data_IF_302712393971
#
_entry.id   IF_302712393971
#
_cell.length_a   1.000
_cell.length_b   1.000
_cell.length_c   1.000
_cell.angle_alpha   90.00
_cell.angle_beta   90.00
_cell.angle_gamma   90.00
#
_symmetry.space_group_name_H-M   'P 1'
#
loop_
_entity.id
_entity.type
_entity.pdbx_description
1 polymer ?
#
# COMPACT_ATOMS: atom_id res chain seq x y z
N UNK A 1 7.20 34.13 8.40
CA UNK A 1 8.82 33.84 8.16
C UNK A 1 8.77 32.36 8.86
N UNK A 2 8.62 31.21 8.22
CA UNK A 2 8.60 30.19 8.52
C UNK A 2 9.86 29.56 7.86
N UNK A 3 10.82 30.21 8.01
CA UNK A 3 12.32 29.74 6.97
C UNK A 3 12.47 28.66 8.14
N UNK A 4 12.97 27.69 7.83
CA UNK A 4 13.51 26.02 8.79
C UNK A 4 13.02 24.99 8.44
N UNK A 5 11.81 24.81 7.55
CA UNK A 5 11.30 23.33 7.21
C UNK A 5 12.50 22.49 6.49
N UNK A 6 13.42 21.38 6.73
CA UNK A 6 13.85 20.54 6.39
C UNK A 6 13.36 20.86 4.82
N UNK A 7 13.74 20.03 3.89
CA UNK A 7 13.45 20.04 2.55
C UNK A 7 13.21 18.85 2.73
N UNK A 8 12.02 18.07 2.80
CA UNK A 8 12.07 16.33 3.08
C UNK A 8 11.59 16.30 1.27
N UNK A 9 12.12 16.61 0.33
CA UNK A 9 11.90 16.65 -1.15
C UNK A 9 13.76 15.46 -1.11
N UNK A 10 14.27 15.69 -0.70
CA UNK A 10 15.24 15.32 -1.04
C UNK A 10 15.52 14.58 0.06
N UNK A 11 15.44 13.25 0.10
CA UNK A 11 16.11 11.96 0.99
C UNK A 11 17.20 11.64 1.02
N UNK A 12 18.57 12.06 1.64
CA UNK A 12 19.89 11.95 1.19
C UNK A 12 19.64 10.48 1.16
N UNK A 13 19.96 9.95 -0.22
CA UNK A 13 20.55 8.44 -0.53
C UNK A 13 19.12 7.76 -1.09
N UNK A 14 17.82 8.34 -2.05
CA UNK A 14 17.70 7.94 -2.85
C UNK A 14 18.21 7.58 -4.11
N UNK A 15 18.21 5.92 -3.57
CA UNK A 15 19.16 5.61 -4.80
C UNK A 15 18.57 5.64 -6.47
N UNK A 16 19.72 5.73 -7.31
CA UNK A 16 19.29 6.33 -8.89
C UNK A 16 18.29 6.14 -8.99
N UNK A 17 17.38 6.27 -9.88
CA UNK A 17 16.20 5.64 -10.30
C UNK A 17 16.86 4.38 -11.48
N UNK A 18 16.03 2.86 -11.61
CA UNK A 18 16.67 2.49 -12.59
C UNK A 18 16.10 3.05 -14.19
N UNK A 19 17.36 2.85 -15.04
CA UNK A 19 17.10 3.61 -16.15
C UNK A 19 16.04 3.24 -17.22
N UNK A 20 15.40 2.04 -16.95
CA UNK A 20 14.59 1.35 -17.68
C UNK A 20 13.04 1.31 -17.69
N UNK A 21 12.52 1.83 -16.40
CA UNK A 21 10.99 2.09 -16.27
C UNK A 21 10.61 3.37 -15.68
N UNK A 22 8.60 3.28 -15.68
CA UNK A 22 8.43 4.28 -15.03
C UNK A 22 9.35 4.38 -13.40
N UNK A 23 9.20 5.67 -13.58
CA UNK A 23 9.86 5.97 -11.87
C UNK A 23 8.15 5.83 -10.80
N UNK A 24 9.45 5.84 -9.34
CA UNK A 24 8.47 5.05 -8.38
C UNK A 24 6.69 6.58 -8.64
N UNK A 25 7.27 7.60 -8.90
CA UNK A 25 6.19 8.91 -8.61
C UNK A 25 5.25 8.53 -9.71
N UNK A 26 5.82 7.86 -10.87
CA UNK A 26 5.22 7.91 -11.98
C UNK A 26 3.87 6.89 -12.22
N UNK A 27 4.30 5.70 -11.46
CA UNK A 27 3.32 4.95 -10.54
C UNK A 27 2.37 4.54 -9.45
N UNK A 28 2.66 6.05 -8.67
CA UNK A 28 1.86 6.36 -7.37
C UNK A 28 1.05 6.99 -8.11
N UNK A 29 1.17 7.60 -9.25
CA UNK A 29 0.14 8.51 -9.73
C UNK A 29 0.58 10.40 -10.08
N UNK A 30 0.40 10.74 -11.11
CA UNK A 30 0.19 12.17 -11.14
C UNK A 30 0.01 12.91 -9.65
N UNK A 31 0.00 13.82 -9.32
CA UNK A 31 -0.42 15.22 -8.87
C UNK A 31 -1.76 15.28 -9.18
N UNK A 32 -2.51 14.96 -10.30
CA UNK A 32 -3.77 14.64 -11.22
C UNK A 32 -4.52 14.11 -10.43
N UNK A 33 -4.51 12.93 -10.15
CA UNK A 33 -5.00 11.14 -9.60
C UNK A 33 -5.48 11.68 -8.13
N UNK A 34 -4.71 12.95 -7.50
CA UNK A 34 -4.62 13.27 -5.97
C UNK A 34 -5.80 14.10 -5.83
N UNK A 35 -5.60 14.74 -6.56
CA UNK A 35 -6.71 15.94 -6.91
C UNK A 35 -8.36 15.67 -7.25
N UNK A 36 -8.65 14.47 -8.00
CA UNK A 36 -9.63 14.07 -8.47
C UNK A 36 -10.20 13.67 -7.16
N UNK A 37 -10.05 13.21 -6.31
CA UNK A 37 -10.94 12.76 -5.16
C UNK A 37 -10.97 13.55 -4.26
N UNK A 38 -10.81 15.07 -3.45
CA UNK A 38 -11.04 15.82 -3.33
C UNK A 38 -12.18 16.84 -4.01
N UNK A 39 -12.27 16.66 -5.35
CA UNK A 39 -13.34 17.54 -5.89
C UNK A 39 -14.36 16.11 -6.03
N UNK A 40 -14.21 15.18 -5.92
CA UNK A 40 -15.20 14.29 -5.81
C UNK A 40 -16.20 14.54 -5.00
N UNK A 41 -15.36 14.75 -3.51
CA UNK A 41 -16.32 14.48 -2.13
C UNK A 41 -16.45 16.28 -2.17
N UNK A 42 -15.75 17.09 -2.70
CA UNK A 42 -16.79 18.45 -2.81
C UNK A 42 -17.82 18.56 -4.20
N UNK A 43 -17.56 17.99 -5.21
CA UNK A 43 -19.15 17.52 -5.78
C UNK A 43 -20.77 16.71 -5.25
N UNK A 44 -19.85 15.98 -4.54
CA UNK A 44 -20.93 15.09 -3.48
C UNK A 44 -21.79 16.44 -2.35
N UNK A 45 -20.58 16.73 -1.72
CA UNK A 45 -20.61 17.85 -0.46
C UNK A 45 -22.17 18.91 -1.07
N UNK A 46 -21.96 19.47 -2.18
CA UNK A 46 -22.53 20.59 -3.13
C UNK A 46 -24.17 20.31 -3.72
N UNK A 47 -24.16 18.96 -4.15
CA UNK A 47 -24.76 17.97 -4.84
C UNK A 47 -25.91 17.26 -4.04
N UNK A 48 -25.06 16.61 -2.96
CA UNK A 48 -26.19 15.64 -2.29
C UNK A 48 -25.95 14.42 -3.44
N UNK A 49 -27.27 13.93 -3.41
CA UNK A 49 -27.91 12.68 -4.34
C UNK A 49 -27.78 12.66 -5.97
N UNK A 50 -27.39 14.55 -5.85
CA UNK A 50 -27.15 14.97 -7.26
C UNK A 50 -26.20 14.79 -8.48
N UNK A 51 -25.13 14.24 -7.42
CA UNK A 51 -23.62 14.43 -7.91
C UNK A 51 -23.69 13.17 -8.49
N UNK A 52 -22.62 12.96 -9.26
CA UNK A 52 -22.57 12.38 -10.49
C UNK A 52 -21.36 11.00 -9.90
N UNK A 53 -20.80 11.19 -8.37
CA UNK A 53 -20.84 10.02 -7.84
C UNK A 53 -21.33 9.68 -6.79
N UNK A 54 -22.35 9.42 -7.22
CA UNK A 54 -23.17 8.81 -6.25
C UNK A 54 -23.54 7.56 -6.82
N UNK A 55 -23.98 6.58 -6.27
CA UNK A 55 -24.29 5.54 -7.12
C UNK A 55 -25.68 5.35 -6.48
N UNK A 56 -26.29 3.96 -7.18
CA UNK A 56 -27.61 4.15 -6.98
C UNK A 56 -27.30 2.60 -5.99
N UNK A 57 -28.24 2.32 -5.16
CA UNK A 57 -28.30 0.79 -4.50
C UNK A 57 -27.99 0.46 -5.31
N UNK A 58 -28.76 -0.62 -6.31
CA UNK A 58 -28.25 -1.57 -7.16
C UNK A 58 -26.66 -1.02 -7.94
N UNK A 59 -26.36 -0.35 -8.49
CA UNK A 59 -24.70 -0.09 -8.88
C UNK A 59 -23.91 -0.46 -7.48
N UNK A 60 -24.50 0.45 -6.04
CA UNK A 60 -23.70 0.15 -5.66
C UNK A 60 -23.43 -1.76 -5.16
N UNK A 61 -24.35 -2.25 -5.49
CA UNK A 61 -24.75 -3.68 -4.89
C UNK A 61 -23.50 -4.11 -6.20
N UNK A 62 -23.82 -3.90 -7.81
CA UNK A 62 -23.11 -4.51 -9.04
C UNK A 62 -21.66 -4.16 -8.48
N UNK A 63 -21.48 -3.11 -7.87
CA UNK A 63 -19.78 -2.98 -7.96
C UNK A 63 -18.90 -3.45 -6.57
N UNK A 64 -20.66 -4.01 -5.75
CA UNK A 64 -19.80 -4.71 -4.71
C UNK A 64 -19.48 -6.40 -4.93
N UNK A 65 -18.51 -6.74 -5.73
CA UNK A 65 -18.62 -8.17 -5.64
C UNK A 65 -18.26 -9.04 -4.59
N UNK A 66 -18.76 -10.42 -4.96
CA UNK A 66 -18.78 -11.28 -3.73
C UNK A 66 -17.10 -11.54 -3.98
N UNK A 67 -16.83 -11.69 -2.15
CA UNK A 67 -15.49 -11.97 -1.88
C UNK A 67 -14.87 -13.48 -2.88
N UNK A 68 -14.35 -13.68 -3.87
CA UNK A 68 -13.98 -15.42 -4.15
C UNK A 68 -12.96 -16.22 -3.24
N UNK A 69 -12.88 -17.19 -3.21
CA UNK A 69 -11.95 -18.07 -2.08
C UNK A 69 -10.41 -17.26 -2.30
N UNK A 70 -10.37 -16.92 -3.03
CA UNK A 70 -8.50 -16.18 -3.01
C UNK A 70 -8.88 -15.06 -1.75
N UNK A 71 -9.32 -14.12 -2.23
CA UNK A 71 -9.55 -13.46 -1.05
C UNK A 71 -10.00 -13.64 0.32
N UNK A 72 -11.01 -14.52 0.07
CA UNK A 72 -11.37 -15.39 1.77
C UNK A 72 -10.14 -15.64 2.47
N UNK A 73 -9.56 -16.57 1.96
CA UNK A 73 -8.61 -17.31 2.04
C UNK A 73 -7.13 -16.17 2.47
N UNK A 74 -7.31 -15.00 1.22
CA UNK A 74 -5.97 -14.09 1.73
C UNK A 74 -6.30 -13.35 3.28
N UNK A 75 -7.73 -13.21 3.12
CA UNK A 75 -8.03 -12.58 4.47
C UNK A 75 -8.01 -13.08 5.82
N UNK A 76 -7.67 -14.66 5.90
CA UNK A 76 -7.96 -15.61 6.64
C UNK A 76 -6.20 -15.85 6.98
N UNK A 77 -5.45 -15.81 6.09
CA UNK A 77 -3.85 -15.65 6.22
C UNK A 77 -3.39 -14.24 7.25
N UNK A 78 -3.95 -13.26 6.40
CA UNK A 78 -3.73 -11.81 6.85
C UNK A 78 -4.37 -11.95 8.66
N UNK A 79 -5.10 -12.45 9.07
CA UNK A 79 -5.18 -12.48 10.34
C UNK A 79 -4.83 -13.39 11.62
N UNK A 80 -4.81 -14.67 10.47
CA UNK A 80 -3.55 -15.06 11.64
C UNK A 80 -2.50 -15.19 11.64
N UNK A 81 -1.79 -14.17 10.73
CA UNK A 81 -0.50 -13.71 10.65
C UNK A 81 -0.29 -12.93 12.05
N UNK A 82 -1.45 -11.96 11.74
CA UNK A 82 -1.64 -10.37 12.90
C UNK A 82 -1.34 -11.25 14.50
N UNK A 83 -2.24 -12.20 14.35
CA UNK A 83 -2.21 -13.25 15.67
C UNK A 83 -1.00 -14.06 15.65
N UNK A 84 -0.33 -14.41 15.22
CA UNK A 84 0.97 -15.19 15.52
C UNK A 84 2.23 -14.28 15.77
N UNK A 85 1.82 -12.79 14.53
CA UNK A 85 3.06 -11.52 15.18
C UNK A 85 2.56 -11.11 17.05
N UNK A 86 1.51 -11.18 17.16
CA UNK A 86 0.75 -10.64 18.37
C UNK A 86 1.69 -11.66 20.05
N UNK A 87 1.32 -13.04 19.22
CA UNK A 87 2.32 -14.07 20.14
C UNK A 87 3.51 -14.07 20.35
N UNK A 88 4.12 -13.65 19.22
CA UNK A 88 5.84 -13.48 19.26
C UNK A 88 6.18 -14.42 18.13
N UNK A 89 5.22 -15.40 17.75
CA UNK A 89 5.57 -16.37 16.39
C UNK A 89 5.81 -15.68 15.21
N UNK A 90 7.47 -14.85 15.11
CA UNK A 90 7.33 -13.93 13.91
C UNK A 90 7.52 -14.81 12.60
N UNK A 91 8.13 -16.12 12.49
CA UNK A 91 8.35 -17.31 11.82
C UNK A 91 6.91 -17.13 10.90
N UNK A 92 6.24 -17.86 12.01
CA UNK A 92 5.20 -18.72 11.58
C UNK A 92 3.82 -17.37 10.86
N UNK A 93 3.80 -16.11 11.39
CA UNK A 93 4.06 -15.30 10.97
C UNK A 93 3.69 -14.40 9.59
N UNK A 94 5.36 -14.54 8.90
CA UNK A 94 5.55 -14.52 8.16
C UNK A 94 5.28 -15.25 7.23
N UNK A 95 5.29 -16.36 6.78
CA UNK A 95 4.80 -17.48 5.70
C UNK A 95 3.16 -16.87 5.67
N UNK A 96 2.68 -16.97 6.80
CA UNK A 96 1.15 -16.46 6.25
C UNK A 96 1.04 -14.96 5.79
N UNK A 97 1.74 -14.06 6.33
CA UNK A 97 1.60 -12.54 5.47
C UNK A 97 2.36 -12.86 4.10
N UNK A 98 3.21 -13.84 3.42
CA UNK A 98 3.18 -14.00 2.20
C UNK A 98 2.33 -15.26 1.57
N UNK A 99 2.19 -15.78 2.44
CA UNK A 99 0.69 -16.43 1.72
C UNK A 99 -0.73 -15.77 1.31
N UNK A 100 -0.53 -14.66 2.20
CA UNK A 100 -1.68 -13.78 1.94
C UNK A 100 -1.59 -12.85 0.92
N UNK A 101 -0.04 -12.28 0.74
CA UNK A 101 0.41 -11.74 -0.37
C UNK A 101 -0.17 -11.93 -1.47
N UNK A 102 0.88 -13.86 -1.66
CA UNK A 102 0.30 -14.54 -2.54
C UNK A 102 -1.15 -14.66 -3.26
N UNK A 103 -2.26 -14.69 -2.51
CA UNK A 103 -3.48 -14.54 -2.66
C UNK A 103 -4.39 -13.46 -3.38
N UNK A 104 -3.62 -12.18 -2.73
CA UNK A 104 -3.72 -11.05 -2.76
C UNK A 104 -3.14 -9.87 -3.72
N UNK A 105 -2.36 -10.43 -4.76
CA UNK A 105 -1.43 -9.16 -4.79
C UNK A 105 -1.45 -8.21 -4.91
N UNK A 106 -2.93 -7.61 -5.17
CA UNK A 106 -3.15 -5.84 -5.53
C UNK A 106 -3.49 -5.26 -4.25
N UNK A 107 -3.40 -6.43 -3.20
CA UNK A 107 -4.05 -5.83 -1.76
C UNK A 107 -2.79 -5.12 -1.14
N UNK A 108 -2.59 -3.59 -1.47
CA UNK A 108 -1.80 -2.77 -0.93
C UNK A 108 -1.97 -2.70 0.64
N UNK A 109 -3.09 -2.99 1.07
CA UNK A 109 -3.13 -2.58 2.57
C UNK A 109 -2.63 -3.58 3.54
N UNK A 110 -2.70 -5.13 3.00
CA UNK A 110 -2.09 -5.90 3.90
C UNK A 110 -0.81 -6.21 3.53
N UNK A 111 -0.13 -6.07 2.35
CA UNK A 111 1.20 -5.51 2.06
C UNK A 111 1.93 -4.97 2.55
N UNK A 112 1.62 -3.25 2.49
CA UNK A 112 2.08 -2.53 4.06
C UNK A 112 1.85 -2.40 5.05
N UNK A 113 0.66 -2.79 5.69
CA UNK A 113 0.75 -3.78 7.43
C UNK A 113 1.83 -4.69 7.24
N UNK A 114 1.92 -5.62 6.56
CA UNK A 114 2.92 -6.39 7.37
C UNK A 114 4.14 -6.09 7.38
N UNK A 115 4.62 -5.34 6.02
CA UNK A 115 6.15 -4.64 6.14
C UNK A 115 6.14 -3.84 7.58
N UNK A 116 5.50 -2.85 7.81
CA UNK A 116 5.26 -1.90 8.28
C UNK A 116 5.72 -2.74 9.67
N UNK A 117 4.78 -3.33 10.23
CA UNK A 117 4.94 -3.96 11.80
C UNK A 117 6.07 -4.54 11.85
N UNK A 118 6.85 -5.31 10.46
CA UNK A 118 8.25 -6.00 10.77
C UNK A 118 9.25 -4.36 10.88
N UNK A 119 9.38 -3.33 10.10
CA UNK A 119 9.86 -2.59 10.10
C UNK A 119 10.07 -2.06 11.77
N UNK A 120 8.80 -1.52 12.08
CA UNK A 120 8.68 -1.12 12.95
C UNK A 120 8.96 -1.99 14.11
N UNK A 121 9.49 -3.30 14.47
CA UNK A 121 10.12 -3.91 15.11
C UNK A 121 11.83 -3.90 15.11
N UNK A 122 11.93 -3.99 13.83
CA UNK A 122 13.13 -4.16 13.48
C UNK A 122 13.97 -2.38 14.08
N UNK A 123 13.56 -1.71 13.14
CA UNK A 123 14.16 0.02 13.38
C UNK A 123 13.64 0.75 14.92
N UNK A 124 12.65 0.17 15.15
CA UNK A 124 11.78 0.95 16.44
C UNK A 124 11.42 2.15 16.28
N UNK A 125 10.89 3.09 16.85
CA UNK A 125 10.17 4.67 16.88
C UNK A 125 9.38 4.46 15.66
N UNK A 126 9.34 5.88 15.30
CA UNK A 126 8.12 6.28 14.56
C UNK A 126 8.55 5.96 12.93
N UNK A 127 9.84 5.92 12.31
CA UNK A 127 10.30 5.53 11.55
C UNK A 127 10.20 4.14 11.08
N UNK A 128 10.18 3.27 12.10
CA UNK A 128 10.02 2.26 11.26
C UNK A 128 9.11 1.78 10.97
N UNK A 129 7.90 2.37 11.00
CA UNK A 129 6.31 2.22 10.18
C UNK A 129 6.79 2.04 8.84
N UNK A 130 7.49 3.10 8.23
CA UNK A 130 7.72 3.61 7.38
C UNK A 130 8.89 2.86 6.41
N UNK A 131 9.64 1.92 7.07
CA UNK A 131 10.21 0.56 6.70
C UNK A 131 9.38 -0.40 5.33
N UNK A 132 9.75 -0.24 3.94
CA UNK A 132 8.63 -0.98 3.34
C UNK A 132 9.61 -1.85 2.57
N UNK A 133 10.70 -2.32 2.99
CA UNK A 133 11.74 -3.11 2.03
C UNK A 133 12.75 -2.97 3.19
N UNK A 134 14.01 -4.30 2.16
CA UNK A 134 15.64 -3.99 2.51
C UNK A 134 15.99 -3.29 3.12
N UNK A 135 16.83 -3.02 4.51
CA UNK A 135 17.78 -2.31 4.91
C UNK A 135 18.71 -2.49 3.86
N UNK A 136 19.53 -1.33 3.10
CA UNK A 136 20.63 -1.50 2.74
C UNK A 136 21.90 -2.26 3.58
N UNK A 137 22.47 -3.46 3.05
CA UNK A 137 23.20 -4.07 4.01
C UNK A 137 23.23 -4.70 4.71
N UNK A 138 21.79 -5.05 4.57
CA UNK A 138 21.12 -5.71 6.01
C UNK A 138 19.93 -6.85 4.84
N UNK A 139 19.94 -7.27 3.70
CA UNK A 139 19.04 -7.06 2.71
C UNK A 139 18.43 -8.29 2.89
N UNK A 140 19.35 -9.56 3.42
CA UNK A 140 19.32 -11.22 3.40
C UNK A 140 18.04 -10.47 4.72
N UNK A 141 18.15 -10.00 5.79
CA UNK A 141 17.43 -9.76 7.07
C UNK A 141 15.91 -9.55 6.64
N UNK A 142 15.69 -9.13 5.37
CA UNK A 142 14.05 -9.35 4.78
C UNK A 142 13.58 -10.82 4.44
N UNK A 143 12.25 -10.88 5.85
CA UNK A 143 11.72 -11.70 5.40
C UNK A 143 10.54 -12.04 4.19
N UNK A 144 9.90 -10.83 3.61
CA UNK A 144 9.22 -11.13 2.69
C UNK A 144 9.51 -11.37 1.60
N UNK A 145 8.61 -12.17 1.02
CA UNK A 145 8.57 -12.58 -0.61
C UNK A 145 8.65 -11.27 -1.71
N UNK A 146 8.76 -10.02 -1.29
CA UNK A 146 8.83 -8.73 -2.12
C UNK A 146 8.74 -7.90 -0.35
N UNK A 147 8.94 -6.60 -1.84
CA UNK A 147 8.77 -4.94 -0.78
C UNK A 147 8.13 -4.24 -2.06
N UNK A 148 8.09 -3.11 -1.59
CA UNK A 148 7.24 -1.92 -2.02
C UNK A 148 8.10 -1.35 -3.04
N UNK A 149 9.12 -1.35 -2.71
CA UNK A 149 9.84 -0.59 -3.97
C UNK A 149 10.08 -1.82 -5.19
N UNK A 150 10.40 -2.96 -5.61
CA UNK A 150 10.35 -4.12 -6.36
C UNK A 150 8.63 -4.10 -6.77
N UNK A 151 7.62 -4.32 -6.30
CA UNK A 151 6.20 -4.16 -6.62
C UNK A 151 5.74 -3.10 -7.41
N UNK A 152 6.30 -1.97 -6.79
CA UNK A 152 5.63 -0.80 -7.45
C UNK A 152 6.45 -0.46 -8.74
N UNK A 153 8.32 -0.87 -8.90
CA UNK A 153 8.95 -0.79 -10.44
C UNK A 153 8.16 -1.85 -11.30
N UNK A 154 7.54 -2.76 -10.59
CA UNK A 154 6.47 -4.07 -11.83
C UNK A 154 5.45 -3.38 -12.42
N UNK A 155 4.89 -2.55 -12.06
CA UNK A 155 3.73 -1.59 -12.14
C UNK A 155 3.46 -0.81 -13.66
N UNK A 156 2.24 -0.81 -14.06
CA UNK A 156 1.91 -0.19 -15.21
C UNK A 156 1.48 1.72 -14.43
N UNK A 157 2.02 2.41 -15.12
CA UNK A 157 2.23 4.07 -14.61
C UNK A 157 0.38 4.41 -13.92
N UNK A 158 0.57 5.05 -12.68
CA UNK A 158 -0.99 5.21 -12.47
C UNK A 158 -1.67 4.34 -11.52
N UNK A 159 -0.77 2.62 -11.50
CA UNK A 159 -1.75 1.87 -11.25
C UNK A 159 -1.62 1.33 -9.81
N UNK A 160 -1.09 1.95 -9.04
CA UNK A 160 -1.09 2.08 -7.37
C UNK A 160 -2.58 2.39 -7.01
N UNK A 161 -3.14 3.30 -7.19
CA UNK A 161 -4.61 3.65 -6.46
C UNK A 161 -5.85 3.18 -7.92
N UNK A 162 -6.59 2.79 -6.94
CA UNK A 162 -8.37 2.27 -7.87
C UNK A 162 -8.02 3.39 -8.48
N UNK A 163 -8.20 3.03 -10.01
CA UNK A 163 -8.91 3.93 -11.56
C UNK A 163 -10.50 4.11 -11.27
N UNK A 164 -10.88 3.36 -10.67
CA UNK A 164 -12.79 3.09 -10.12
C UNK A 164 -12.94 3.74 -8.98
N UNK A 165 -13.64 4.71 -8.88
CA UNK A 165 -14.37 5.25 -7.72
C UNK A 165 -15.86 5.89 -9.16
#
# INVERSE_FOLDING_TARGET
>A
MLDGMPDLGRAHGAPDEPEDGPGMWAVLGSGQDRMSYPDAIRDWVAKGDASKFVLSPADVVAASEPRDAAMSKGAAHFELANHLWQAGDRDAAVEHFNACHRLQPDNWTYKRQAWSLFGQERIGGDYGRFVQGPVKGEEDAWPFDSDFRSEVSSRAVGSYYPKTM
#
